data_IF_778630800247
#
_entry.id   IF_778630800247
#
_cell.length_a   1.000
_cell.length_b   1.000
_cell.length_c   1.000
_cell.angle_alpha   90.00
_cell.angle_beta   90.00
_cell.angle_gamma   90.00
#
_symmetry.space_group_name_H-M   'P 1'
#
loop_
_entity.id
_entity.type
_entity.pdbx_description
1 polymer ?
#
# COMPACT_ATOMS: atom_id res chain seq x y z
N UNK A 1 -9.40 8.68 12.88
CA UNK A 1 -9.61 7.21 13.18
C UNK A 1 -8.31 7.03 12.92
N UNK A 2 -8.17 6.21 14.35
CA UNK A 2 -6.91 5.38 14.60
C UNK A 2 -7.06 3.92 14.33
N UNK A 3 -5.71 3.76 13.41
CA UNK A 3 -6.10 1.96 12.54
C UNK A 3 -4.53 1.13 13.40
N UNK A 4 -4.99 0.27 14.11
CA UNK A 4 -3.93 -0.18 14.40
C UNK A 4 -3.35 -0.87 13.78
N UNK A 5 -2.11 -1.36 13.66
CA UNK A 5 -1.28 -1.53 12.21
C UNK A 5 -1.16 -3.38 12.48
N UNK A 6 -1.20 -3.85 13.78
CA UNK A 6 -1.18 -5.05 13.99
C UNK A 6 -2.60 -5.71 13.92
N UNK A 7 -3.78 -5.10 14.03
CA UNK A 7 -4.84 -5.48 13.26
C UNK A 7 -5.40 -6.20 12.17
N UNK A 8 -5.96 -6.51 12.09
CA UNK A 8 -6.48 -7.92 11.27
C UNK A 8 -7.73 -7.42 10.63
N UNK A 9 -7.47 -7.39 9.06
CA UNK A 9 -8.60 -7.03 8.17
C UNK A 9 -8.71 -8.24 7.65
N UNK A 10 -10.53 -8.64 7.06
CA UNK A 10 -10.81 -9.45 6.14
C UNK A 10 -11.38 -8.45 4.93
N UNK A 11 -11.18 -8.29 3.77
CA UNK A 11 -11.89 -7.74 2.47
C UNK A 11 -12.71 -6.76 2.81
N UNK A 12 -13.82 -7.74 3.45
CA UNK A 12 -15.26 -6.58 3.94
C UNK A 12 -14.57 -5.18 4.78
N UNK A 13 -14.35 -5.46 5.70
CA UNK A 13 -13.80 -4.63 6.54
C UNK A 13 -12.56 -3.76 6.21
N UNK A 14 -11.90 -4.59 5.99
CA UNK A 14 -10.45 -3.23 4.93
C UNK A 14 -11.01 -2.55 3.83
N UNK A 15 -11.83 -3.51 2.65
CA UNK A 15 -12.79 -2.34 1.67
C UNK A 15 -13.35 -0.84 2.79
N UNK A 16 -13.87 -1.17 3.51
CA UNK A 16 -14.89 -0.12 4.69
C UNK A 16 -13.88 0.68 5.10
N UNK A 17 -12.82 0.35 5.98
CA UNK A 17 -11.53 1.26 6.53
C UNK A 17 -10.89 1.93 5.65
N UNK A 18 -10.83 1.36 4.11
CA UNK A 18 -10.47 2.15 3.80
C UNK A 18 -11.36 3.34 2.27
N UNK A 19 -12.10 3.20 2.94
CA UNK A 19 -13.71 3.73 2.02
C UNK A 19 -13.99 3.67 0.90
N UNK A 20 -13.88 2.24 0.42
CA UNK A 20 -13.51 2.05 -1.14
C UNK A 20 -14.08 0.32 -1.33
N UNK A 21 -14.94 0.12 -1.92
CA UNK A 21 -15.52 -1.09 -2.54
C UNK A 21 -14.14 -2.30 -2.30
N UNK A 22 -15.14 -3.56 -2.39
CA UNK A 22 -13.97 -4.73 -2.15
C UNK A 22 -13.75 -4.89 -3.55
N UNK A 23 -14.50 -4.63 -4.56
CA UNK A 23 -13.65 -5.18 -6.14
C UNK A 23 -12.81 -4.23 -6.40
N UNK A 24 -12.48 -3.04 -5.36
CA UNK A 24 -11.71 -2.03 -6.07
C UNK A 24 -10.35 -2.72 -5.41
N UNK A 25 -10.63 -3.07 -4.02
CA UNK A 25 -9.31 -3.86 -3.14
C UNK A 25 -8.78 -5.19 -3.81
N UNK A 26 -9.53 -5.71 -4.65
CA UNK A 26 -9.06 -6.94 -5.24
C UNK A 26 -8.25 -6.64 -7.03
N UNK A 27 -8.59 -5.77 -6.93
CA UNK A 27 -7.60 -4.52 -8.31
C UNK A 27 -6.43 -4.37 -7.76
N UNK A 28 -6.26 -3.98 -6.73
CA UNK A 28 -4.84 -3.18 -5.50
C UNK A 28 -4.17 -5.26 -5.92
N UNK A 29 -5.03 -5.90 -5.13
CA UNK A 29 -4.15 -7.35 -5.47
C UNK A 29 -3.60 -7.60 -6.34
N UNK A 30 -4.51 -7.81 -7.68
CA UNK A 30 -4.05 -8.15 -9.10
C UNK A 30 -2.83 -7.38 -9.86
N UNK A 31 -2.82 -6.11 -9.33
CA UNK A 31 -1.66 -5.11 -9.78
C UNK A 31 -0.31 -5.53 -8.95
N UNK A 32 -0.54 -6.32 -8.27
CA UNK A 32 0.76 -6.14 -6.47
C UNK A 32 0.69 -5.16 -6.06
N UNK A 33 -0.24 -4.55 -5.94
CA UNK A 33 0.01 -3.36 -4.94
C UNK A 33 0.03 -3.07 -3.55
N UNK A 34 -1.07 -4.01 -3.56
CA UNK A 34 -0.84 -5.00 -1.94
C UNK A 34 -0.05 -6.44 -2.04
N UNK A 35 0.00 -6.71 -1.33
CA UNK A 35 0.32 -8.21 -1.41
C UNK A 35 -0.05 -9.09 -0.54
N UNK A 36 -0.92 -10.02 -0.23
CA UNK A 36 -1.55 -11.01 0.40
C UNK A 36 -0.38 -12.05 0.91
N UNK A 37 -0.60 -13.06 1.71
CA UNK A 37 -0.12 -13.77 1.82
C UNK A 37 -0.38 -15.26 0.86
N UNK A 38 0.30 -15.65 0.10
CA UNK A 38 -0.46 -17.01 -0.84
C UNK A 38 -1.06 -17.90 -0.18
N UNK A 39 -0.26 -18.24 0.89
CA UNK A 39 -0.29 -19.41 1.69
C UNK A 39 -2.05 -19.99 2.34
N UNK A 40 -2.53 -18.61 2.04
CA UNK A 40 -3.52 -18.46 2.87
C UNK A 40 -4.97 -18.50 1.98
N UNK A 41 -5.77 -19.08 2.35
CA UNK A 41 -7.15 -19.14 1.24
C UNK A 41 -8.15 -18.17 1.46
N UNK A 42 -7.80 -17.16 3.01
CA UNK A 42 -8.56 -15.83 2.57
C UNK A 42 -7.48 -15.23 2.69
N UNK A 43 -8.01 -13.97 2.16
CA UNK A 43 -7.09 -12.70 1.83
C UNK A 43 -7.01 -11.80 3.73
N UNK A 44 -6.06 -12.03 4.29
CA UNK A 44 -5.71 -11.10 5.19
C UNK A 44 -5.28 -9.57 5.37
N UNK A 45 -5.56 -8.45 5.50
CA UNK A 45 -4.45 -7.15 5.35
C UNK A 45 -4.40 -7.06 6.80
N UNK A 46 -3.62 -5.71 6.77
CA UNK A 46 -3.38 -5.16 8.51
C UNK A 46 -3.26 -3.55 7.72
N UNK A 47 -3.08 -3.07 8.93
CA UNK A 47 -3.01 -1.48 9.20
C UNK A 47 -2.07 -1.03 8.22
N UNK A 48 -0.98 -1.28 7.69
CA UNK A 48 -0.03 -0.76 7.00
C UNK A 48 -0.91 -0.75 5.31
N UNK A 49 -1.09 -1.95 5.03
CA UNK A 49 -1.99 -1.83 3.69
C UNK A 49 -3.22 -1.05 3.88
N UNK A 50 -3.97 -0.60 4.63
CA UNK A 50 -4.45 0.50 4.52
C UNK A 50 -3.82 1.61 4.44
N UNK A 51 -2.90 2.31 4.89
CA UNK A 51 -2.17 3.56 4.40
C UNK A 51 -1.46 3.35 3.10
N UNK A 52 -1.29 1.63 2.68
CA UNK A 52 -0.96 1.90 1.07
C UNK A 52 -2.22 2.38 0.42
N UNK A 53 -3.09 1.40 0.31
CA UNK A 53 -4.43 1.62 -0.27
C UNK A 53 -4.71 3.32 -0.37
N UNK A 54 -4.96 3.88 0.89
CA UNK A 54 -5.49 5.37 1.04
C UNK A 54 -4.77 5.93 -0.21
N UNK A 55 -2.66 5.31 -0.28
CA UNK A 55 -2.10 6.38 -1.05
C UNK A 55 -2.63 5.92 -2.31
N UNK A 56 -2.38 4.64 -3.09
CA UNK A 56 -3.08 4.32 -3.98
C UNK A 56 -4.51 4.73 -4.52
N UNK A 57 -5.14 4.85 -3.53
CA UNK A 57 -6.55 5.61 -4.06
C UNK A 57 -6.07 7.82 -4.70
N UNK A 58 -5.38 8.22 -3.26
CA UNK A 58 -5.27 9.41 -4.01
C UNK A 58 -4.68 9.37 -5.36
N UNK A 59 -3.38 8.30 -5.63
CA UNK A 59 -2.60 8.61 -7.21
C UNK A 59 -3.60 8.61 -7.99
N UNK A 60 -4.72 7.85 -7.74
CA UNK A 60 -5.32 7.72 -8.90
C UNK A 60 -6.34 8.89 -9.33
N UNK A 61 -6.88 9.19 -7.88
CA UNK A 61 -7.73 10.76 -7.61
C UNK A 61 -7.19 11.94 -8.78
N UNK A 62 -6.07 12.34 -7.76
CA UNK A 62 -4.96 13.34 -8.37
C UNK A 62 -3.96 13.37 -9.88
N UNK A 63 -3.71 12.11 -9.95
CA UNK A 63 -3.22 12.40 -11.74
C UNK A 63 -4.24 11.13 -12.71
N UNK A 64 -5.71 11.25 -12.24
CA UNK A 64 -5.97 10.17 -13.30
C UNK A 64 -5.69 8.67 -13.74
N UNK A 65 -4.89 8.11 -12.67
CA UNK A 65 -4.11 7.31 -13.22
C UNK A 65 -4.70 5.70 -12.89
N UNK A 66 -4.07 4.97 -13.90
CA UNK A 66 -4.48 3.38 -13.79
C UNK A 66 -3.73 2.90 -13.00
N UNK A 67 -4.41 1.84 -12.66
CA UNK A 67 -3.73 0.44 -11.64
C UNK A 67 -2.32 0.18 -11.74
N UNK A 68 -2.00 0.20 -13.11
CA UNK A 68 -0.24 -0.44 -13.55
C UNK A 68 0.23 0.87 -13.20
N UNK A 69 -0.55 2.65 -13.61
CA UNK A 69 0.45 3.52 -13.44
C UNK A 69 0.79 3.78 -11.60
N UNK A 70 -0.48 3.30 -11.36
CA UNK A 70 0.03 3.17 -9.75
C UNK A 70 0.97 2.35 -9.00
N UNK A 71 0.89 1.20 -9.30
CA UNK A 71 1.60 0.57 -9.27
C UNK A 71 2.87 0.77 -9.57
N UNK A 72 3.47 1.16 -10.76
CA UNK A 72 4.96 1.89 -11.11
C UNK A 72 5.44 3.17 -9.88
N UNK A 73 4.27 4.09 -10.22
CA UNK A 73 4.53 5.03 -9.11
C UNK A 73 4.56 4.66 -7.36
N UNK A 74 3.92 3.56 -6.99
CA UNK A 74 4.59 2.97 -5.68
C UNK A 74 5.86 2.15 -5.44
N UNK A 75 6.08 1.96 -6.55
CA UNK A 75 7.06 0.80 -6.89
C UNK A 75 8.58 2.26 -6.45
N UNK A 76 7.99 3.43 -7.33
CA UNK A 76 9.60 4.21 -7.56
C UNK A 76 9.39 4.95 -6.69
N UNK A 77 8.11 5.50 -5.47
CA UNK A 77 7.94 5.70 -4.05
C UNK A 77 9.21 5.00 -3.30
N UNK A 78 8.41 4.04 -2.88
CA UNK A 78 9.50 2.94 -2.26
C UNK A 78 10.69 3.06 -2.27
N UNK A 79 11.65 3.48 -3.97
CA UNK A 79 12.92 3.10 -4.10
C UNK A 79 13.52 4.00 -3.75
N UNK A 80 12.64 5.20 -3.69
CA UNK A 80 12.98 6.78 -3.60
C UNK A 80 13.21 6.76 -1.90
N UNK A 81 12.71 5.88 -1.01
CA UNK A 81 11.97 6.07 0.76
C UNK A 81 13.80 5.17 0.81
N UNK A 82 13.61 4.10 0.14
CA UNK A 82 14.79 3.43 0.66
C UNK A 82 16.21 4.11 0.19
N UNK A 83 16.08 4.54 -1.16
CA UNK A 83 17.57 5.06 -1.38
C UNK A 83 17.82 6.97 0.23
N UNK A 84 16.63 7.50 0.12
CA UNK A 84 16.99 8.56 0.80
C UNK A 84 17.44 7.82 2.57
N UNK A 85 17.02 7.17 2.73
CA UNK A 85 17.40 5.93 3.94
C UNK A 85 18.95 5.85 4.03
N UNK A 86 19.30 5.39 3.10
CA UNK A 86 20.96 5.07 2.42
C UNK A 86 22.02 5.95 2.90
N UNK A 87 21.29 7.42 1.64
CA UNK A 87 21.68 8.78 2.08
C UNK A 87 22.13 8.81 3.11
N UNK A 88 21.03 9.25 4.29
CA UNK A 88 21.05 9.65 5.59
C UNK A 88 22.01 8.88 6.43
N UNK A 89 21.95 7.28 6.25
CA UNK A 89 22.68 6.51 7.16
C UNK A 89 23.88 6.74 6.55
N UNK A 90 24.50 7.00 5.82
CA UNK A 90 25.64 6.86 5.03
C UNK A 90 26.70 8.59 5.55
N UNK A 91 25.28 9.52 5.77
CA UNK A 91 26.24 10.81 5.97
C UNK A 91 26.32 10.45 7.57
N UNK A 92 25.74 10.20 8.12
CA UNK A 92 26.06 9.96 9.44
C UNK A 92 27.16 8.92 10.26
N UNK A 93 27.45 8.06 8.97
CA UNK A 93 28.65 7.01 9.62
C UNK A 93 29.90 8.58 8.65
N UNK A 94 29.74 9.48 8.32
CA UNK A 94 31.04 10.07 7.68
C UNK A 94 31.44 11.22 8.27
N UNK A 95 30.14 11.32 9.41
CA UNK A 95 30.28 12.94 10.37
C UNK A 95 31.68 12.09 11.57
#
# INVERSE_FOLDING_TARGET
EIVDEHHIFDLKHFADACGQSPEWILQLLEYDILNTRPEERIHQFFGDDVSRARRAYRLQRDFDASFSAVAMMLDLIDEVQQLRKQVRHSNFKDA
#
